data_IF_147983001734
#
_entry.id   IF_147983001734
#
_cell.length_a   1.000
_cell.length_b   1.000
_cell.length_c   1.000
_cell.angle_alpha   90.00
_cell.angle_beta   90.00
_cell.angle_gamma   90.00
#
_symmetry.space_group_name_H-M   'P 1'
#
loop_
_entity.id
_entity.type
_entity.pdbx_description
1 polymer ?
#
# COMPACT_ATOMS: atom_id res chain seq x y z
N UNK A 1 2.03 9.23 8.92
CA UNK A 1 0.98 8.83 8.47
C UNK A 1 0.54 9.12 7.13
N UNK A 2 0.34 10.69 7.03
CA UNK A 2 0.01 11.05 5.96
C UNK A 2 1.02 11.52 4.70
N UNK A 3 2.11 11.69 5.52
CA UNK A 3 3.48 11.48 3.91
C UNK A 3 3.28 10.44 3.01
N UNK A 4 2.89 8.94 3.98
CA UNK A 4 2.90 7.63 3.57
C UNK A 4 1.66 7.37 2.71
N UNK A 5 0.05 8.16 3.28
CA UNK A 5 -0.75 8.20 2.34
C UNK A 5 -0.53 9.12 1.22
N UNK A 6 0.16 9.84 0.72
CA UNK A 6 0.24 11.01 0.43
C UNK A 6 1.65 10.38 -1.14
N UNK A 7 1.92 9.26 -1.14
CA UNK A 7 3.09 8.57 -2.13
C UNK A 7 2.36 7.90 -2.26
N UNK A 8 1.62 6.68 -1.62
CA UNK A 8 0.20 5.95 -2.11
C UNK A 8 -0.92 6.29 -2.82
N UNK A 9 -1.21 7.25 -2.62
CA UNK A 9 -2.13 7.70 -3.24
C UNK A 9 -1.30 8.67 -5.21
N UNK A 10 0.10 8.88 -4.60
CA UNK A 10 0.51 9.59 -5.94
C UNK A 10 0.96 8.00 -7.19
N UNK A 11 1.19 7.11 -6.21
CA UNK A 11 1.42 5.68 -7.10
C UNK A 11 0.13 5.52 -7.58
N UNK A 12 -0.87 5.27 -7.14
CA UNK A 12 -2.39 5.07 -7.89
C UNK A 12 -2.42 5.84 -8.56
N UNK A 13 -2.53 7.25 -8.50
CA UNK A 13 -2.56 7.78 -9.94
C UNK A 13 -1.99 7.69 -10.98
N UNK A 14 -0.94 7.01 -11.18
CA UNK A 14 0.26 7.05 -12.03
C UNK A 14 -0.52 5.67 -12.57
N UNK A 15 -0.52 4.20 -12.04
CA UNK A 15 -1.11 3.30 -11.95
C UNK A 15 -2.73 3.76 -12.70
N UNK A 16 -3.59 4.45 -12.21
CA UNK A 16 -4.91 4.44 -12.61
C UNK A 16 -5.20 5.30 -14.10
N UNK A 17 -3.99 6.20 -14.01
CA UNK A 17 -3.92 7.07 -15.60
C UNK A 17 -3.29 6.12 -17.05
N UNK A 18 -2.56 5.45 -16.18
CA UNK A 18 -2.24 3.94 -17.36
C UNK A 18 -3.15 2.93 -17.38
N UNK A 19 -3.99 2.58 -16.74
CA UNK A 19 -5.17 1.95 -16.68
C UNK A 19 -6.36 2.21 -17.64
N UNK A 20 -6.35 3.61 -17.45
CA UNK A 20 -7.58 4.31 -18.27
C UNK A 20 -7.21 4.20 -19.83
N UNK A 21 -5.66 4.64 -20.14
CA UNK A 21 -5.14 4.78 -21.19
C UNK A 21 -5.42 3.17 -22.31
N UNK A 22 -5.25 1.83 -21.29
CA UNK A 22 -4.85 0.57 -21.51
C UNK A 22 -6.15 0.21 -22.03
N UNK A 23 -7.35 1.09 -21.23
CA UNK A 23 -9.22 0.33 -21.71
C UNK A 23 -9.39 0.87 -22.36
N UNK A 24 -8.75 2.27 -22.95
CA UNK A 24 -9.44 2.75 -24.23
C UNK A 24 -10.82 3.54 -24.27
N UNK A 25 -11.24 3.56 -23.17
CA UNK A 25 -12.92 3.44 -22.67
C UNK A 25 -13.39 5.42 -22.72
N UNK A 26 -12.38 5.99 -22.70
CA UNK A 26 -11.89 7.75 -23.07
C UNK A 26 -12.51 8.26 -21.76
N UNK A 27 -12.25 7.13 -20.27
CA UNK A 27 -11.84 7.27 -19.10
C UNK A 27 -11.08 8.07 -18.17
N UNK A 28 -10.77 8.48 -17.38
CA UNK A 28 -9.78 9.05 -16.57
C UNK A 28 -9.56 8.03 -14.97
N UNK A 29 -8.49 8.62 -14.54
CA UNK A 29 -8.21 8.28 -13.10
C UNK A 29 -9.06 8.33 -11.95
N UNK A 30 -9.90 9.41 -11.95
CA UNK A 30 -11.01 10.03 -11.21
C UNK A 30 -12.16 9.23 -11.84
N UNK A 31 -12.53 8.87 -12.74
CA UNK A 31 -13.57 7.48 -12.99
C UNK A 31 -13.63 6.63 -12.46
N UNK A 32 -12.00 6.00 -12.91
CA UNK A 32 -11.86 4.64 -12.36
C UNK A 32 -11.29 5.09 -10.43
N UNK A 33 -11.01 6.53 -9.81
CA UNK A 33 -11.83 6.17 -8.26
C UNK A 33 -12.82 6.45 -8.07
N UNK A 34 -13.84 6.76 -8.80
CA UNK A 34 -15.10 7.61 -8.00
C UNK A 34 -16.16 6.53 -8.59
N UNK A 35 -16.10 5.92 -9.94
CA UNK A 35 -17.40 5.83 -10.47
C UNK A 35 -17.73 4.39 -10.91
N UNK A 36 -16.43 3.22 -10.21
CA UNK A 36 -16.46 1.93 -9.96
C UNK A 36 -17.22 1.69 -9.02
N UNK A 37 -18.17 0.95 -9.04
CA UNK A 37 -18.87 0.35 -7.75
C UNK A 37 -18.03 -0.87 -7.47
N UNK A 38 -18.14 -1.49 -5.59
CA UNK A 38 -17.28 -2.35 -5.35
C UNK A 38 -16.49 -3.49 -5.74
N UNK A 39 -17.87 -4.24 -6.78
CA UNK A 39 -17.11 -5.34 -7.44
C UNK A 39 -16.32 -5.38 -8.06
N UNK A 40 -16.16 -3.61 -9.27
CA UNK A 40 -14.55 -3.44 -9.92
C UNK A 40 -13.46 -3.32 -9.20
N UNK A 41 -13.49 -2.62 -7.98
CA UNK A 41 -12.32 -2.85 -7.38
C UNK A 41 -11.20 -4.10 -6.93
N UNK A 42 -10.10 -4.23 -7.51
CA UNK A 42 -9.64 -4.84 -7.06
C UNK A 42 -8.28 -4.86 -6.26
N UNK A 43 -8.60 -4.24 -5.18
CA UNK A 43 -7.47 -4.22 -4.28
C UNK A 43 -7.14 -5.17 -3.01
N UNK A 44 -6.17 -5.20 -2.60
CA UNK A 44 -6.00 -6.48 -1.75
C UNK A 44 -6.81 -6.85 -0.76
N UNK A 45 -7.28 -7.57 -0.15
CA UNK A 45 -8.34 -7.47 1.25
C UNK A 45 -8.12 -6.67 2.71
N UNK A 46 -6.50 -7.01 2.29
CA UNK A 46 -5.79 -6.26 3.25
C UNK A 46 -5.73 -4.87 3.61
N UNK A 47 -6.20 -4.14 2.55
CA UNK A 47 -5.86 -2.66 2.57
C UNK A 47 -7.38 -2.37 2.98
N UNK A 48 -7.92 -2.36 3.21
CA UNK A 48 -9.83 -2.60 3.00
C UNK A 48 -10.13 -2.44 4.17
N UNK A 49 -9.52 -3.29 4.91
CA UNK A 49 -9.47 -3.19 6.69
C UNK A 49 -9.72 -2.02 7.53
N UNK A 50 -10.26 -2.47 8.61
CA UNK A 50 -10.82 -1.01 9.23
C UNK A 50 -9.43 -0.19 10.21
N UNK A 51 -9.00 0.92 9.98
CA UNK A 51 -7.84 1.48 11.00
C UNK A 51 -7.68 0.66 12.05
N UNK A 52 -9.11 0.49 12.74
CA UNK A 52 -8.59 -0.08 14.19
C UNK A 52 -8.12 0.52 15.72
N UNK A 53 -7.66 -0.11 16.17
CA UNK A 53 -6.20 0.84 16.86
C UNK A 53 -5.03 0.97 16.03
N UNK A 54 -4.04 1.48 17.09
CA UNK A 54 -2.94 1.94 16.33
C UNK A 54 -2.07 0.83 15.93
N UNK A 55 -2.13 -0.19 16.80
CA UNK A 55 -1.39 -1.62 16.56
C UNK A 55 -2.24 -2.34 14.83
N UNK A 56 -3.46 -2.05 15.54
CA UNK A 56 -4.07 -2.74 14.00
C UNK A 56 -3.66 -1.74 12.85
N UNK A 57 -3.57 -0.54 12.44
CA UNK A 57 -3.35 0.21 11.54
C UNK A 57 -1.55 -0.17 11.05
N UNK A 58 -0.69 -0.32 11.98
CA UNK A 58 0.97 -0.96 12.08
C UNK A 58 1.38 -2.27 11.76
N UNK A 59 0.21 -2.80 12.21
CA UNK A 59 0.50 -4.45 11.29
C UNK A 59 0.32 -4.57 10.10
N UNK A 60 -1.45 -3.31 9.77
CA UNK A 60 -1.98 -3.65 8.38
C UNK A 60 -0.37 -3.16 7.14
N UNK A 61 0.11 -1.90 7.56
CA UNK A 61 0.93 -1.35 7.09
C UNK A 61 2.09 -1.64 6.76
N UNK A 62 2.84 -2.98 7.70
CA UNK A 62 3.68 -3.36 7.98
C UNK A 62 3.47 -4.69 7.10
N UNK A 63 2.67 -5.02 6.98
CA UNK A 63 2.13 -6.66 6.63
C UNK A 63 2.06 -6.20 4.17
N UNK A 64 1.86 -5.12 4.68
CA UNK A 64 1.38 -4.59 3.04
C UNK A 64 2.79 -4.16 2.82
N UNK A 65 3.88 -3.05 3.27
CA UNK A 65 4.91 -3.08 3.33
C UNK A 65 5.76 -3.89 2.43
N UNK A 66 5.82 -5.23 2.87
CA UNK A 66 6.88 -6.11 3.01
C UNK A 66 6.31 -7.13 2.33
N UNK A 67 5.23 -6.47 1.32
CA UNK A 67 4.54 -7.15 0.26
C UNK A 67 5.36 -6.24 -0.82
N UNK A 68 5.00 -5.35 -0.59
CA UNK A 68 4.82 -3.99 -1.70
C UNK A 68 6.40 -3.48 -2.40
N UNK A 69 6.81 -3.51 -1.53
CA UNK A 69 9.00 -3.29 -1.76
C UNK A 69 9.52 -4.77 -2.62
N UNK A 70 9.21 -5.53 -2.41
CA UNK A 70 9.67 -6.31 -3.26
C UNK A 70 9.18 -6.46 -4.30
N UNK A 71 7.80 -6.66 -4.26
CA UNK A 71 7.10 -6.52 -5.33
C UNK A 71 7.47 -5.56 -6.42
N UNK A 72 7.72 -4.47 -6.15
CA UNK A 72 8.36 -2.91 -7.11
C UNK A 72 9.43 -3.49 -7.57
N UNK A 73 10.20 -3.53 -6.24
CA UNK A 73 11.74 -4.21 -6.86
C UNK A 73 11.78 -5.46 -7.94
N UNK A 74 10.72 -6.17 -8.22
CA UNK A 74 10.55 -7.03 -9.64
C UNK A 74 10.23 -6.34 -10.56
N UNK A 75 9.10 -5.24 -10.20
CA UNK A 75 7.80 -4.56 -11.02
C UNK A 75 8.74 -4.04 -12.00
N UNK A 76 9.76 -3.10 -11.16
CA UNK A 76 11.33 -2.31 -12.02
C UNK A 76 11.63 -3.22 -13.36
N UNK A 77 11.79 -4.84 -13.73
CA UNK A 77 12.12 -5.31 -14.58
C UNK A 77 11.09 -5.96 -15.60
N UNK A 78 9.96 -5.32 -15.53
CA UNK A 78 9.09 -5.68 -16.50
C UNK A 78 9.29 -5.25 -17.48
N UNK A 79 8.96 -5.97 -18.35
CA UNK A 79 8.76 -5.26 -20.43
C UNK A 79 7.91 -4.23 -20.30
N UNK A 80 7.08 -3.87 -20.02
CA UNK A 80 6.12 -3.06 -19.76
C UNK A 80 7.04 -1.44 -19.23
N UNK A 81 7.23 -0.57 -19.86
CA UNK A 81 8.80 0.46 -19.57
C UNK A 81 7.26 1.59 -18.78
N UNK A 82 5.99 1.63 -18.88
CA UNK A 82 5.77 2.40 -18.13
C UNK A 82 5.53 2.20 -16.51
N UNK A 83 5.22 0.39 -16.23
CA UNK A 83 5.15 -0.03 -14.60
C UNK A 83 6.50 0.14 -14.38
N UNK A 84 7.47 -0.28 -15.34
CA UNK A 84 8.82 -0.32 -14.48
C UNK A 84 9.09 1.02 -14.15
N UNK A 85 8.56 2.44 -15.17
CA UNK A 85 9.11 3.70 -14.57
C UNK A 85 8.18 3.76 -13.37
N UNK A 86 7.15 3.42 -13.29
CA UNK A 86 6.57 3.82 -11.81
C UNK A 86 7.04 3.04 -10.97
N UNK A 87 7.16 2.10 -11.00
CA UNK A 87 8.13 1.13 -9.81
C UNK A 87 9.34 1.34 -9.55
N UNK A 88 9.74 2.36 -10.55
CA UNK A 88 11.21 2.85 -9.88
C UNK A 88 11.44 4.61 -9.29
N UNK A 89 10.16 4.79 -9.72
CA UNK A 89 9.43 5.75 -8.63
C UNK A 89 9.35 5.58 -7.01
N UNK A 90 8.42 4.67 -6.86
CA UNK A 90 7.66 4.19 -6.65
C UNK A 90 8.29 3.19 -4.94
N UNK A 91 9.43 2.62 -5.49
CA UNK A 91 10.27 1.72 -4.45
C UNK A 91 11.31 2.61 -3.28
N UNK A 92 11.16 3.74 -3.95
CA UNK A 92 12.33 4.60 -2.96
C UNK A 92 11.03 5.54 -1.81
N UNK A 93 9.39 5.13 -1.73
CA UNK A 93 9.03 5.77 -1.61
C UNK A 93 8.49 4.29 -0.08
N UNK A 94 8.21 3.22 -1.16
CA UNK A 94 8.02 1.76 -0.26
C UNK A 94 8.92 1.15 0.60
N UNK A 95 10.67 1.42 0.52
CA UNK A 95 11.79 1.61 1.17
C UNK A 95 11.31 1.75 2.37
N UNK A 96 10.88 3.54 2.49
CA UNK A 96 10.90 4.40 3.73
C UNK A 96 9.63 4.14 4.37
N UNK A 97 8.68 3.05 4.02
CA UNK A 97 7.38 2.94 4.49
C UNK A 97 7.66 1.93 5.48
N UNK A 98 8.29 0.73 4.22
CA UNK A 98 9.35 -0.82 5.29
C UNK A 98 9.75 -0.54 6.31
N UNK A 99 10.60 0.84 6.36
CA UNK A 99 11.53 0.62 7.55
C UNK A 99 10.59 1.62 8.36
N UNK A 100 9.77 2.46 8.40
CA UNK A 100 8.73 3.16 9.27
C UNK A 100 7.71 2.37 10.27
N UNK A 101 7.27 1.10 9.11
CA UNK A 101 6.13 -0.03 9.85
C UNK A 101 7.14 -0.69 10.43
N UNK A 102 8.35 -1.04 10.27
CA UNK A 102 8.78 -2.25 11.26
C UNK A 102 9.59 -1.76 12.37
N UNK A 103 9.84 -0.29 12.05
CA UNK A 103 10.22 0.24 13.49
C UNK A 103 9.23 0.64 14.61
N UNK A 104 8.34 0.75 14.32
CA UNK A 104 6.75 1.13 15.29
C UNK A 104 6.29 -0.46 15.37
N UNK A 105 6.40 -1.88 14.55
CA UNK A 105 6.01 -2.94 14.76
C UNK A 105 6.98 -3.51 15.94
N UNK A 106 8.33 -3.21 16.12
CA UNK A 106 9.52 -3.45 17.12
C UNK A 106 9.00 -2.62 18.07
N UNK A 107 8.51 -1.80 18.50
CA UNK A 107 8.41 -0.56 19.05
C UNK A 107 7.39 -0.98 19.81
N UNK A 108 6.56 -1.86 19.46
CA UNK A 108 4.70 -1.96 19.95
C UNK A 108 4.81 -3.41 20.69
N UNK A 109 5.70 -4.38 19.46
CA UNK A 109 5.85 -6.09 20.06
C UNK A 109 6.83 -5.95 21.37
N UNK A 110 7.77 -4.82 21.44
CA UNK A 110 9.15 -4.90 22.28
C UNK A 110 8.96 -3.68 23.64
N UNK A 111 7.80 -3.00 23.41
CA UNK A 111 7.26 -2.45 24.42
C UNK A 111 6.82 -2.95 25.67
N UNK A 112 5.61 -2.73 26.12
CA UNK A 112 4.75 -2.99 27.39
C UNK A 112 4.02 -4.68 27.20
N UNK A 113 4.04 -5.19 28.27
CA UNK A 113 3.03 -6.62 27.97
C UNK A 113 1.61 -5.95 26.76
N UNK A 114 0.79 -5.00 27.04
CA UNK A 114 -0.11 -4.26 26.33
C UNK A 114 -0.07 -3.91 24.96
N UNK A 115 1.30 -3.01 25.09
CA UNK A 115 1.31 -3.21 23.62
C UNK A 115 1.55 -4.17 22.77
N UNK A 116 2.09 -5.20 23.42
CA UNK A 116 2.57 -6.40 22.85
C UNK A 116 1.23 -7.03 22.45
N UNK A 117 -0.06 -7.72 23.39
CA UNK A 117 -1.15 -8.07 23.09
C UNK A 117 -1.91 -7.56 22.06
N UNK A 118 -1.65 -5.84 21.88
CA UNK A 118 -2.43 -5.18 20.85
C UNK A 118 -2.24 -5.93 19.58
N UNK A 119 -0.69 -5.99 19.20
CA UNK A 119 0.10 -5.81 18.21
C UNK A 119 -0.58 -8.07 18.19
N UNK A 120 -0.54 -8.37 18.83
CA UNK A 120 -0.84 -9.97 18.69
C UNK A 120 -2.16 -10.16 18.05
N UNK A 121 -3.17 -8.93 18.90
CA UNK A 121 -4.54 -9.41 18.49
C UNK A 121 -4.65 -8.88 17.05
N UNK A 122 -3.78 -7.93 16.81
CA UNK A 122 -4.50 -7.53 15.24
C UNK A 122 -3.22 -7.99 14.15
N UNK A 123 -2.38 -8.83 14.93
CA UNK A 123 -1.94 -10.83 13.32
C UNK A 123 -3.17 -11.63 13.53
N UNK A 124 -3.92 -11.64 14.70
CA UNK A 124 -5.09 -12.61 15.15
C UNK A 124 -6.15 -12.30 14.46
N UNK A 125 -6.54 -10.95 13.80
CA UNK A 125 -7.56 -10.75 13.59
C UNK A 125 -7.79 -11.10 11.71
#
# INVERSE_FOLDING_TARGET
MANIALDLLGETRSLYQYAAELEGLGRTEDDLAYLRSAVEYCNLLLVEQPNGDFAHTIVRQFLFDNFHYPFLQQLKSSPDERLAGIAEKAVKEAAYHLKWSSEWLIRLGDGTPESRQRVEKAIAS
#
